data_IF_358497553830
#
_entry.id   IF_358497553830
#
_cell.length_a   1.000
_cell.length_b   1.000
_cell.length_c   1.000
_cell.angle_alpha   90.00
_cell.angle_beta   90.00
_cell.angle_gamma   90.00
#
_symmetry.space_group_name_H-M   'P 1'
#
loop_
_entity.id
_entity.type
_entity.pdbx_description
1 polymer ?
#
# COMPACT_ATOMS: atom_id res chain seq x y z
N UNK A 1 -0.72 -3.15 -20.68
CA UNK A 1 0.12 -2.28 -19.45
C UNK A 1 -0.42 -1.70 -18.43
N UNK A 2 -1.55 -1.23 -18.22
CA UNK A 2 -1.92 -0.78 -16.95
C UNK A 2 -2.50 -1.96 -16.14
N UNK A 3 -3.15 -2.84 -16.60
CA UNK A 3 -3.79 -4.11 -16.30
C UNK A 3 -2.88 -4.90 -15.04
N UNK A 4 -1.58 -5.33 -15.99
CA UNK A 4 -0.45 -6.08 -15.81
C UNK A 4 0.26 -5.24 -14.26
N UNK A 5 0.33 -3.79 -14.39
CA UNK A 5 1.03 -2.95 -13.41
C UNK A 5 -0.22 -3.05 -12.55
N UNK A 6 -1.24 -3.10 -12.56
CA UNK A 6 -2.72 -3.67 -11.04
C UNK A 6 -2.04 -4.57 -10.47
N UNK A 7 -2.42 -5.90 -11.35
CA UNK A 7 -1.89 -6.78 -10.84
C UNK A 7 -1.23 -7.31 -10.09
N UNK A 8 0.39 -6.98 -10.69
CA UNK A 8 1.58 -6.85 -10.14
C UNK A 8 1.72 -6.33 -8.34
N UNK A 9 0.83 -4.69 -8.61
CA UNK A 9 0.72 -4.10 -7.08
C UNK A 9 -0.22 -4.83 -6.26
N UNK A 10 -1.37 -5.33 -6.86
CA UNK A 10 -1.64 -6.08 -6.03
C UNK A 10 -1.34 -7.79 -5.17
N UNK A 11 -0.89 -8.26 -5.77
CA UNK A 11 -0.39 -9.20 -5.42
C UNK A 11 1.02 -9.10 -4.98
N UNK A 12 2.00 -8.14 -4.89
CA UNK A 12 3.42 -7.59 -4.11
C UNK A 12 3.77 -6.45 -3.83
N UNK A 13 2.44 -5.95 -3.16
CA UNK A 13 2.31 -4.90 -2.44
C UNK A 13 2.62 -4.44 -1.70
N UNK A 14 3.11 -6.06 -0.58
CA UNK A 14 3.09 -6.43 0.83
C UNK A 14 4.85 -7.01 1.02
N UNK A 15 5.46 -7.25 -0.33
CA UNK A 15 6.95 -7.55 -0.67
C UNK A 15 7.78 -6.01 -0.68
N UNK A 16 7.54 -5.18 0.19
CA UNK A 16 8.37 -3.74 -0.18
C UNK A 16 8.82 -3.07 -1.46
N UNK A 17 7.94 -3.53 -2.42
CA UNK A 17 7.87 -2.65 -4.14
C UNK A 17 7.91 -1.16 -4.02
N UNK A 18 8.29 -1.11 -5.12
CA UNK A 18 8.43 0.41 -5.19
C UNK A 18 7.64 0.86 -6.66
N UNK A 19 7.81 1.82 -7.22
CA UNK A 19 7.60 2.27 -8.10
C UNK A 19 8.22 1.71 -9.37
N UNK A 20 9.56 1.83 -9.11
CA UNK A 20 10.81 1.49 -10.30
C UNK A 20 10.55 -0.33 -10.50
N UNK A 21 9.79 -0.70 -9.33
CA UNK A 21 9.65 -2.38 -9.66
C UNK A 21 8.47 -2.80 -10.41
N UNK A 22 7.16 -1.99 -10.39
CA UNK A 22 6.29 -1.68 -11.23
C UNK A 22 6.66 -1.67 -12.53
N UNK A 23 7.43 -0.46 -12.74
CA UNK A 23 7.81 0.21 -14.07
C UNK A 23 8.84 -1.40 -14.86
N UNK A 24 9.58 -1.77 -14.22
CA UNK A 24 10.22 -2.94 -14.49
C UNK A 24 9.54 -4.66 -15.40
N UNK A 25 8.59 -4.65 -14.44
CA UNK A 25 7.55 -5.78 -14.45
C UNK A 25 6.79 -5.10 -15.69
N UNK A 26 6.19 -4.05 -15.74
CA UNK A 26 5.39 -3.93 -17.18
C UNK A 26 6.28 -3.07 -18.52
N UNK A 27 7.96 -3.20 -18.23
CA UNK A 27 8.48 -2.46 -19.30
C UNK A 27 8.10 -1.55 -19.84
N UNK A 28 7.87 -0.37 -19.30
CA UNK A 28 7.78 1.18 -19.52
C UNK A 28 8.23 2.16 -19.07
N UNK A 29 8.41 3.74 -19.41
CA UNK A 29 8.61 4.84 -18.64
C UNK A 29 8.02 4.68 -17.09
N UNK A 30 8.54 5.17 -16.27
CA UNK A 30 8.07 6.18 -15.11
C UNK A 30 6.64 7.24 -15.74
N UNK A 31 7.60 7.91 -16.46
CA UNK A 31 6.41 8.75 -17.13
C UNK A 31 5.23 8.78 -17.41
N UNK A 32 5.14 7.44 -18.30
CA UNK A 32 4.03 6.34 -19.18
C UNK A 32 3.22 5.95 -17.86
N UNK A 33 3.79 5.02 -17.12
CA UNK A 33 2.94 5.02 -15.95
C UNK A 33 2.05 5.69 -14.89
N UNK A 34 3.03 6.71 -14.75
CA UNK A 34 1.91 7.85 -14.28
C UNK A 34 1.25 8.32 -14.60
N UNK A 35 1.32 8.81 -16.02
CA UNK A 35 0.46 9.29 -17.07
C UNK A 35 -0.84 8.78 -17.06
N UNK A 36 -0.31 6.80 -17.14
CA UNK A 36 -1.74 5.82 -17.09
C UNK A 36 -2.44 5.91 -15.78
N UNK A 37 -1.78 5.74 -15.01
CA UNK A 37 -2.40 6.19 -13.31
C UNK A 37 -3.38 7.07 -13.24
N UNK A 38 -3.06 8.30 -13.71
CA UNK A 38 -3.63 9.19 -13.84
C UNK A 38 -4.92 9.77 -14.28
N UNK A 39 -4.87 9.34 -15.22
CA UNK A 39 -6.03 9.28 -16.37
C UNK A 39 -6.76 8.32 -16.17
N UNK A 40 -6.29 7.00 -15.64
CA UNK A 40 -7.59 5.85 -15.10
C UNK A 40 -7.94 5.84 -13.94
N UNK A 41 -6.96 6.37 -13.01
CA UNK A 41 -7.41 6.40 -11.32
C UNK A 41 -7.40 7.57 -10.61
N UNK A 42 -7.27 8.63 -11.11
CA UNK A 42 -6.69 9.80 -10.68
C UNK A 42 -5.71 9.81 -9.18
N UNK A 43 -5.10 9.13 -9.35
CA UNK A 43 -4.02 8.96 -8.43
C UNK A 43 -2.94 8.68 -8.98
N UNK A 44 -0.88 8.13 -8.39
CA UNK A 44 -0.10 7.98 -9.14
C UNK A 44 -0.17 6.41 -8.48
N UNK A 45 0.99 5.69 -9.34
CA UNK A 45 1.31 4.14 -8.61
C UNK A 45 1.55 4.28 -7.08
N UNK A 46 2.17 5.15 -7.19
CA UNK A 46 2.87 4.88 -5.50
C UNK A 46 1.77 4.80 -4.36
N UNK A 47 1.01 6.02 -4.74
CA UNK A 47 -0.70 6.29 -4.38
C UNK A 47 -1.23 4.88 -4.04
N UNK A 48 -1.60 4.16 -5.43
CA UNK A 48 -1.75 2.57 -5.38
C UNK A 48 -1.30 1.54 -4.73
N UNK A 49 0.12 1.31 -4.48
CA UNK A 49 0.65 0.64 -3.94
C UNK A 49 0.64 0.98 -1.98
N UNK A 50 0.32 2.10 -1.60
CA UNK A 50 -0.19 2.58 -0.72
C UNK A 50 -1.05 2.40 -0.22
N UNK A 51 -2.19 2.57 -1.20
CA UNK A 51 -3.43 1.87 -0.91
C UNK A 51 -3.90 0.42 -0.84
N UNK A 52 -2.99 -0.26 -1.59
CA UNK A 52 -3.14 -1.93 -1.27
C UNK A 52 -2.73 -2.32 0.39
N UNK A 53 -1.64 -1.85 0.32
CA UNK A 53 -1.14 -1.68 1.58
C UNK A 53 -1.75 -1.67 3.03
N UNK A 54 -1.96 -0.31 2.99
CA UNK A 54 -3.32 0.13 3.71
C UNK A 54 -4.28 -0.80 4.08
N UNK A 55 -4.94 -1.31 2.80
CA UNK A 55 -6.51 -2.03 2.59
C UNK A 55 -5.84 -3.26 3.69
N UNK A 56 -4.59 -3.95 3.48
CA UNK A 56 -4.18 -5.06 4.02
C UNK A 56 -3.70 -4.92 5.56
N UNK A 57 -3.39 -4.07 6.20
CA UNK A 57 -3.32 -2.91 7.39
C UNK A 57 -4.97 -3.13 8.20
N UNK A 58 -5.76 -2.80 7.44
CA UNK A 58 -7.05 -2.41 8.31
C UNK A 58 -7.78 -4.25 8.35
N UNK A 59 -7.56 -4.92 7.34
CA UNK A 59 -7.68 -6.51 7.06
C UNK A 59 -7.75 -6.78 8.96
N UNK A 60 -5.85 -6.33 8.89
CA UNK A 60 -5.03 -7.05 9.82
C UNK A 60 -5.49 -7.03 11.45
N UNK A 61 -6.06 -5.44 11.69
CA UNK A 61 -6.13 -4.83 12.70
C UNK A 61 -7.87 -5.64 13.21
N UNK A 62 -8.76 -5.68 11.92
CA UNK A 62 -9.78 -5.95 12.25
C UNK A 62 -10.09 -7.38 12.22
N UNK A 63 -9.39 -8.65 11.91
CA UNK A 63 -9.62 -9.87 11.79
C UNK A 63 -8.16 -10.58 13.02
N UNK A 64 -7.07 -10.06 13.20
CA UNK A 64 -6.46 -10.72 13.98
C UNK A 64 -5.80 -9.57 15.13
N UNK A 65 -5.31 -10.61 16.09
CA UNK A 65 -4.95 -10.01 17.89
C UNK A 65 -3.25 -9.31 17.07
N UNK A 66 -2.40 -9.61 15.94
CA UNK A 66 -1.10 -9.49 15.87
C UNK A 66 -0.83 -8.10 16.32
N UNK A 67 0.55 -7.87 16.79
CA UNK A 67 0.90 -6.56 17.56
C UNK A 67 1.21 -5.59 16.28
N UNK A 68 1.35 -4.84 16.40
CA UNK A 68 1.54 -3.07 15.24
C UNK A 68 3.05 -3.61 14.34
N UNK A 69 3.94 -3.80 15.04
CA UNK A 69 5.28 -4.62 14.54
C UNK A 69 4.93 -5.63 13.47
N UNK A 70 4.29 -6.50 13.36
CA UNK A 70 3.86 -8.19 12.85
C UNK A 70 3.07 -7.14 11.83
N UNK A 71 2.15 -6.22 11.97
CA UNK A 71 1.23 -5.71 11.15
C UNK A 71 1.68 -5.01 9.85
N UNK A 72 2.71 -4.64 10.37
CA UNK A 72 3.69 -3.55 9.45
C UNK A 72 4.81 -4.34 8.78
N UNK A 73 5.34 -5.48 9.19
CA UNK A 73 6.08 -6.72 8.48
C UNK A 73 5.15 -6.83 7.59
N UNK A 74 4.09 -7.86 8.39
CA UNK A 74 3.04 -8.41 7.01
C UNK A 74 2.53 -7.64 6.01
N UNK A 75 2.36 -6.19 5.83
CA UNK A 75 1.75 -5.02 5.41
C UNK A 75 3.10 -4.68 4.68
N UNK A 76 4.36 -4.69 4.61
CA UNK A 76 5.02 -4.08 3.70
C UNK A 76 5.96 -2.90 4.21
N UNK A 77 5.96 -2.87 5.12
CA UNK A 77 6.13 -1.45 6.02
C UNK A 77 7.52 -1.36 7.16
N UNK A 78 8.75 -1.17 6.64
CA UNK A 78 9.86 -1.10 6.81
C UNK A 78 9.98 -0.61 8.42
N UNK A 79 8.89 -0.12 8.89
CA UNK A 79 9.46 0.66 10.40
C UNK A 79 7.45 0.64 10.80
N UNK A 80 7.62 0.19 12.34
CA UNK A 80 6.15 0.50 12.49
C UNK A 80 5.52 1.90 13.14
N UNK A 81 6.86 2.37 13.03
CA UNK A 81 6.21 4.35 13.33
C UNK A 81 5.80 4.74 12.25
N UNK A 82 6.23 4.55 11.15
CA UNK A 82 5.80 5.13 9.79
C UNK A 82 4.57 4.16 9.45
N UNK A 83 4.01 3.14 9.42
CA UNK A 83 3.02 2.32 9.35
C UNK A 83 1.43 3.61 9.78
N UNK A 84 1.94 3.47 11.14
CA UNK A 84 1.27 4.40 12.18
C UNK A 84 1.31 6.01 12.01
N UNK A 85 2.08 6.39 11.09
CA UNK A 85 1.71 7.81 10.74
C UNK A 85 1.35 7.90 9.69
N UNK A 86 1.06 7.16 8.80
CA UNK A 86 0.37 6.86 7.45
C UNK A 86 -0.68 6.19 7.74
N UNK A 87 -1.06 5.26 8.21
CA UNK A 87 -1.92 5.24 8.97
C UNK A 87 -2.90 6.36 9.43
N UNK A 88 -2.88 7.08 9.84
CA UNK A 88 -3.60 8.20 11.09
C UNK A 88 -3.70 9.36 9.99
N UNK A 89 -2.70 9.48 8.90
CA UNK A 89 -2.64 10.44 7.63
C UNK A 89 -3.68 9.83 6.77
N UNK A 90 -4.02 8.96 6.74
CA UNK A 90 -4.98 8.47 5.57
C UNK A 90 -6.06 8.07 6.43
N UNK A 91 -6.84 7.74 7.42
CA UNK A 91 -7.71 6.89 8.10
C UNK A 91 -8.49 8.23 9.12
N UNK A 92 -7.50 9.55 9.48
CA UNK A 92 -7.90 10.01 10.59
C UNK A 92 -7.50 9.27 12.47
N UNK A 93 -7.18 8.32 12.33
CA UNK A 93 -7.28 7.80 13.74
C UNK A 93 -5.49 6.89 13.43
N UNK A 94 -5.27 6.41 14.46
CA UNK A 94 -3.73 5.73 14.77
C UNK A 94 -4.14 4.12 14.73
N UNK A 95 -3.09 3.20 14.13
CA UNK A 95 -3.57 1.96 14.08
C UNK A 95 -3.89 1.34 16.09
N UNK A 96 -3.74 1.79 16.77
CA UNK A 96 -3.94 1.72 17.80
C UNK A 96 -5.49 1.79 18.40
N UNK A 97 -6.04 3.05 17.69
CA UNK A 97 -7.06 3.85 17.93
C UNK A 97 -8.43 3.52 17.17
N UNK A 98 -7.91 2.65 15.89
CA UNK A 98 -8.69 1.71 14.85
C UNK A 98 -8.87 0.15 15.67
N UNK A 99 -7.93 -0.18 16.23
CA UNK A 99 -8.09 -1.78 16.94
C UNK A 99 -9.30 -1.26 18.29
N UNK A 100 -9.34 -0.29 18.60
CA UNK A 100 -10.05 -0.03 19.90
C UNK A 100 -11.49 -0.02 19.46
N UNK A 101 -11.51 0.75 17.86
CA UNK A 101 -13.06 1.00 17.44
C UNK A 101 -13.74 0.19 16.78
N UNK A 102 -13.47 -1.09 16.55
CA UNK A 102 -13.53 -2.86 15.54
C UNK A 102 -13.72 -3.75 16.55
#
# INVERSE_FOLDING_TARGET
MLAKAIHFIREHACDEISVSDVVQHVNTSRSTLERAFRIHFGHSPQTEIRQVRLKRVKQLLEETELSIPQIAEIAGFKHPEYLTTQFKRLTGKTTSQWRESH
#
